data_IF_624654564204
#
_entry.id   IF_624654564204
#
_cell.length_a   1.000
_cell.length_b   1.000
_cell.length_c   1.000
_cell.angle_alpha   90.00
_cell.angle_beta   90.00
_cell.angle_gamma   90.00
#
_symmetry.space_group_name_H-M   'P 1'
#
loop_
_entity.id
_entity.type
_entity.pdbx_description
1 polymer ?
#
# COMPACT_ATOMS: atom_id res chain seq x y z
N UNK A 1 -23.52 -45.80 -38.19
CA UNK A 1 -23.64 -45.18 -39.59
C UNK A 1 -24.73 -44.75 -39.68
N UNK A 2 -24.90 -42.89 -39.63
CA UNK A 2 -26.10 -42.10 -39.70
C UNK A 2 -27.23 -42.38 -40.33
N UNK A 3 -28.53 -42.29 -39.99
CA UNK A 3 -29.80 -43.02 -40.38
C UNK A 3 -30.39 -41.55 -41.27
N UNK A 4 -29.50 -40.24 -41.28
CA UNK A 4 -29.83 -39.24 -42.24
C UNK A 4 -28.91 -38.43 -43.81
N UNK A 5 -28.40 -39.86 -43.69
CA UNK A 5 -27.23 -39.70 -45.26
C UNK A 5 -28.00 -40.20 -46.23
N UNK A 6 -28.47 -39.46 -46.81
CA UNK A 6 -28.87 -39.90 -48.76
C UNK A 6 -27.51 -40.44 -48.88
N UNK A 7 -27.52 -41.77 -49.50
CA UNK A 7 -25.92 -42.32 -49.53
C UNK A 7 -25.44 -41.54 -51.60
N UNK A 8 -25.68 -40.70 -51.30
CA UNK A 8 -25.93 -40.23 -53.52
C UNK A 8 -25.50 -38.45 -52.64
N UNK A 9 -24.49 -38.38 -53.73
CA UNK A 9 -23.49 -37.43 -54.13
C UNK A 9 -23.86 -36.46 -54.83
N UNK A 10 -25.10 -35.53 -54.97
CA UNK A 10 -25.20 -34.31 -55.97
C UNK A 10 -24.24 -33.51 -56.12
N UNK A 11 -23.88 -33.15 -57.59
CA UNK A 11 -22.87 -31.46 -57.69
C UNK A 11 -24.11 -30.64 -57.80
N UNK A 12 -23.67 -29.73 -56.93
CA UNK A 12 -24.61 -28.41 -56.50
C UNK A 12 -23.54 -27.34 -56.28
N UNK A 13 -24.25 -25.97 -57.60
CA UNK A 13 -23.50 -24.83 -58.07
C UNK A 13 -22.94 -24.30 -56.42
N UNK A 14 -21.97 -23.60 -56.23
CA UNK A 14 -21.34 -22.97 -55.39
C UNK A 14 -22.09 -21.79 -54.72
N UNK A 15 -22.81 -20.84 -55.91
CA UNK A 15 -23.69 -19.62 -55.95
C UNK A 15 -25.36 -20.17 -54.94
N UNK A 16 -25.40 -21.22 -55.12
CA UNK A 16 -26.21 -21.69 -54.30
C UNK A 16 -25.96 -22.25 -52.97
N UNK A 17 -24.93 -22.23 -52.64
CA UNK A 17 -24.52 -22.91 -51.26
C UNK A 17 -24.12 -21.62 -50.14
N UNK A 18 -24.72 -21.49 -48.98
CA UNK A 18 -24.77 -20.64 -47.87
C UNK A 18 -23.73 -20.78 -46.76
N UNK A 19 -23.13 -20.46 -46.23
CA UNK A 19 -22.52 -20.48 -45.07
C UNK A 19 -23.30 -20.57 -43.50
N UNK A 20 -24.10 -21.49 -42.66
CA UNK A 20 -24.72 -21.32 -41.98
C UNK A 20 -24.13 -20.74 -41.12
N UNK A 21 -25.34 -19.31 -40.60
CA UNK A 21 -25.24 -18.36 -39.80
C UNK A 21 -25.22 -18.80 -38.22
N UNK A 22 -25.42 -19.99 -37.78
CA UNK A 22 -25.04 -20.36 -36.58
C UNK A 22 -24.14 -21.36 -36.63
N UNK A 23 -23.07 -21.15 -37.14
CA UNK A 23 -21.83 -22.07 -37.48
C UNK A 23 -21.15 -21.80 -36.07
N UNK A 24 -20.72 -22.59 -35.28
CA UNK A 24 -19.89 -22.39 -33.96
C UNK A 24 -18.59 -21.46 -33.89
N UNK A 25 -18.15 -22.03 -35.42
CA UNK A 25 -16.98 -21.13 -35.16
C UNK A 25 -16.77 -19.67 -36.24
N UNK A 26 -16.58 -18.75 -35.67
CA UNK A 26 -16.51 -17.40 -36.39
C UNK A 26 -15.32 -17.09 -37.08
N UNK A 27 -13.92 -17.80 -36.83
CA UNK A 27 -13.33 -17.14 -37.60
C UNK A 27 -12.71 -18.82 -38.61
N UNK A 28 -12.76 -18.73 -39.99
CA UNK A 28 -12.42 -19.33 -40.76
C UNK A 28 -11.12 -19.67 -41.34
N UNK A 29 -10.66 -18.47 -40.68
CA UNK A 29 -8.84 -18.18 -41.20
C UNK A 29 -8.60 -18.08 -42.48
N UNK A 30 -6.83 -17.79 -42.75
CA UNK A 30 -7.33 -17.62 -44.53
C UNK A 30 -6.89 -19.15 -44.99
N UNK A 31 -8.16 -18.98 -46.73
CA UNK A 31 -7.95 -20.36 -47.19
C UNK A 31 -7.14 -19.91 -48.66
N UNK A 32 -6.57 -19.24 -49.06
CA UNK A 32 -5.77 -19.39 -49.87
C UNK A 32 -5.14 -20.13 -50.99
N UNK A 33 -4.35 -21.22 -49.80
CA UNK A 33 -4.02 -22.05 -50.70
C UNK A 33 -4.38 -23.61 -50.61
N UNK A 34 -5.52 -23.27 -49.86
CA UNK A 34 -6.70 -24.48 -49.99
C UNK A 34 -7.70 -24.02 -51.42
N UNK A 35 -7.56 -23.10 -51.87
CA UNK A 35 -8.29 -22.24 -53.42
C UNK A 35 -7.63 -22.58 -54.11
N UNK A 36 -5.89 -22.43 -53.99
CA UNK A 36 -5.21 -22.94 -55.20
C UNK A 36 -5.14 -24.11 -55.40
N UNK A 37 -5.05 -25.06 -54.24
CA UNK A 37 -5.23 -26.79 -54.54
C UNK A 37 -6.74 -27.36 -54.88
N UNK A 38 -7.58 -26.56 -54.42
CA UNK A 38 -8.92 -26.88 -54.58
C UNK A 38 -8.99 -26.55 -57.16
N UNK A 39 -8.63 -24.94 -57.25
CA UNK A 39 -8.52 -24.86 -58.19
C UNK A 39 -7.39 -25.96 -59.50
N UNK A 40 -6.51 -26.73 -58.75
CA UNK A 40 -5.96 -27.21 -59.36
C UNK A 40 -6.22 -28.48 -59.52
N UNK A 41 -7.21 -29.19 -57.99
CA UNK A 41 -7.15 -30.33 -58.12
C UNK A 41 -8.33 -30.99 -57.73
N UNK A 42 -9.48 -30.03 -57.82
CA UNK A 42 -11.06 -30.02 -57.78
C UNK A 42 -10.98 -30.29 -56.48
N UNK A 43 -12.00 -30.56 -56.02
CA UNK A 43 -12.66 -31.05 -54.44
C UNK A 43 -12.93 -32.09 -54.38
N UNK A 44 -11.89 -32.79 -53.48
CA UNK A 44 -11.71 -33.78 -53.19
C UNK A 44 -12.57 -35.20 -52.45
N UNK A 45 -12.76 -33.88 -51.05
CA UNK A 45 -14.01 -34.00 -50.05
C UNK A 45 -15.52 -33.39 -50.48
N UNK A 46 -16.49 -34.39 -50.59
CA UNK A 46 -17.63 -33.64 -50.66
C UNK A 46 -17.88 -32.55 -49.23
N UNK A 47 -18.99 -31.61 -49.58
CA UNK A 47 -19.74 -30.93 -48.76
C UNK A 47 -20.42 -31.48 -48.16
N UNK A 48 -20.92 -31.05 -46.68
CA UNK A 48 -22.44 -31.79 -46.29
C UNK A 48 -23.01 -30.21 -45.93
N UNK A 49 -24.59 -30.43 -47.01
CA UNK A 49 -25.36 -29.40 -46.46
C UNK A 49 -26.76 -29.86 -46.43
N UNK A 50 -27.51 -28.92 -45.64
CA UNK A 50 -29.02 -28.79 -45.98
C UNK A 50 -29.69 -28.34 -47.16
N UNK A 51 -30.64 -28.46 -47.43
CA UNK A 51 -31.81 -27.67 -47.92
C UNK A 51 -32.33 -26.27 -47.21
N UNK A 52 -32.31 -25.09 -47.98
CA UNK A 52 -32.87 -23.58 -47.32
C UNK A 52 -33.76 -23.49 -48.42
N UNK A 53 -34.96 -23.73 -48.77
CA UNK A 53 -35.79 -23.34 -49.72
C UNK A 53 -35.14 -23.81 -50.86
N UNK A 54 -34.47 -22.66 -52.28
CA UNK A 54 -34.51 -22.73 -53.56
C UNK A 54 -32.88 -23.03 -53.01
N UNK A 55 -31.60 -22.79 -51.74
CA UNK A 55 -30.75 -22.61 -52.13
C UNK A 55 -30.17 -23.95 -50.85
N UNK A 56 -29.15 -23.82 -50.49
CA UNK A 56 -28.24 -24.76 -49.53
C UNK A 56 -27.69 -24.06 -48.28
N UNK A 57 -27.60 -25.03 -47.02
CA UNK A 57 -26.80 -24.52 -46.22
C UNK A 57 -25.44 -25.33 -45.82
N UNK A 58 -23.94 -24.89 -46.01
CA UNK A 58 -23.45 -25.86 -45.62
C UNK A 58 -23.69 -26.31 -43.89
N UNK A 59 -23.32 -27.49 -43.47
CA UNK A 59 -23.43 -27.88 -42.39
C UNK A 59 -21.93 -28.66 -41.96
N UNK A 60 -20.84 -29.10 -42.90
CA UNK A 60 -19.56 -29.69 -42.88
C UNK A 60 -18.94 -28.94 -44.01
N UNK A 61 -18.12 -28.43 -43.96
CA UNK A 61 -16.94 -27.66 -44.87
C UNK A 61 -16.94 -25.91 -45.38
N UNK A 62 -16.99 -25.84 -44.34
CA UNK A 62 -17.31 -24.16 -44.27
C UNK A 62 -15.69 -23.78 -45.09
N UNK A 63 -14.55 -24.13 -44.56
CA UNK A 63 -13.56 -23.64 -44.96
C UNK A 63 -13.45 -24.18 -46.08
N UNK A 64 -13.97 -25.36 -46.94
CA UNK A 64 -14.39 -25.44 -48.36
C UNK A 64 -14.49 -25.19 -49.28
N UNK A 65 -15.96 -24.53 -49.02
CA UNK A 65 -16.99 -24.30 -49.01
C UNK A 65 -16.54 -22.21 -49.73
N UNK A 66 -15.47 -21.96 -48.62
CA UNK A 66 -14.95 -20.74 -48.67
C UNK A 66 -13.73 -20.52 -49.96
N UNK A 67 -12.98 -21.62 -50.18
CA UNK A 67 -12.03 -22.19 -50.79
C UNK A 67 -12.69 -22.12 -52.27
N UNK A 68 -13.91 -23.21 -51.99
CA UNK A 68 -14.07 -22.95 -53.57
C UNK A 68 -14.85 -21.73 -54.39
N UNK A 69 -15.54 -21.01 -53.21
CA UNK A 69 -16.03 -19.73 -53.65
C UNK A 69 -14.67 -19.04 -54.48
N UNK A 70 -13.60 -18.74 -53.57
CA UNK A 70 -12.51 -17.69 -53.85
C UNK A 70 -11.52 -18.44 -55.11
N UNK A 71 -11.43 -19.88 -55.25
CA UNK A 71 -11.29 -20.82 -56.31
C UNK A 71 -12.11 -20.40 -58.17
N UNK A 72 -13.32 -20.22 -57.38
CA UNK A 72 -14.14 -20.04 -58.69
C UNK A 72 -14.61 -21.21 -59.26
N UNK A 73 -15.03 -22.27 -58.61
CA UNK A 73 -15.28 -23.33 -58.72
C UNK A 73 -17.35 -23.29 -58.80
N UNK A 74 -18.00 -23.88 -60.04
CA UNK A 74 -19.03 -24.32 -60.73
C UNK A 74 -19.25 -25.23 -59.80
N UNK A 75 -19.92 -26.56 -59.42
CA UNK A 75 -20.44 -27.46 -59.15
C UNK A 75 -19.47 -28.40 -58.59
N UNK A 76 -19.89 -28.65 -57.09
CA UNK A 76 -19.06 -28.92 -55.93
C UNK A 76 -20.13 -29.95 -55.58
N UNK A 77 -18.67 -31.44 -55.46
CA UNK A 77 -19.72 -32.70 -55.08
C UNK A 77 -20.21 -32.27 -53.43
N UNK A 78 -21.51 -32.79 -53.33
CA UNK A 78 -21.67 -32.47 -52.01
C UNK A 78 -22.86 -33.49 -51.16
N UNK A 79 -23.24 -33.99 -50.38
CA UNK A 79 -23.99 -34.39 -49.54
C UNK A 79 -25.21 -33.74 -49.08
N UNK A 80 -26.49 -34.08 -49.41
CA UNK A 80 -27.83 -33.36 -48.91
C UNK A 80 -28.17 -34.44 -48.03
N UNK A 81 -28.02 -33.65 -46.65
CA UNK A 81 -28.94 -34.03 -45.21
C UNK A 81 -30.42 -33.38 -45.02
N UNK A 82 -31.25 -34.10 -44.66
CA UNK A 82 -32.23 -33.87 -43.98
C UNK A 82 -32.07 -33.89 -42.74
N UNK A 83 -31.99 -32.56 -42.06
CA UNK A 83 -31.54 -32.35 -40.43
C UNK A 83 -32.66 -31.26 -40.06
N UNK A 84 -32.89 -31.51 -38.71
CA UNK A 84 -34.04 -30.00 -38.21
C UNK A 84 -32.72 -29.18 -37.71
N UNK A 85 -33.11 -27.74 -37.13
CA UNK A 85 -32.14 -27.13 -36.58
C UNK A 85 -31.41 -27.29 -35.24
N UNK A 86 -31.83 -28.38 -34.49
CA UNK A 86 -31.17 -29.05 -33.75
C UNK A 86 -29.98 -29.94 -34.16
N UNK A 87 -30.33 -30.69 -34.59
CA UNK A 87 -29.61 -31.46 -35.63
C UNK A 87 -28.26 -31.13 -36.36
N UNK A 88 -28.83 -29.90 -37.15
CA UNK A 88 -27.70 -29.09 -37.48
C UNK A 88 -26.91 -28.42 -36.79
N UNK A 89 -27.07 -27.97 -35.97
CA UNK A 89 -26.38 -27.53 -34.71
C UNK A 89 -25.35 -28.47 -34.40
N UNK A 90 -25.88 -29.55 -33.40
CA UNK A 90 -25.33 -30.85 -32.88
C UNK A 90 -24.38 -31.01 -34.45
N UNK A 91 -24.62 -31.52 -35.26
CA UNK A 91 -23.67 -31.67 -36.50
C UNK A 91 -22.77 -30.79 -36.64
N UNK A 92 -22.79 -29.31 -36.58
CA UNK A 92 -21.68 -28.55 -36.61
C UNK A 92 -20.83 -28.65 -35.68
N UNK A 93 -21.62 -29.03 -34.28
CA UNK A 93 -20.51 -28.82 -32.88
C UNK A 93 -19.85 -29.88 -32.83
N UNK A 94 -20.55 -31.00 -32.84
CA UNK A 94 -19.54 -32.65 -33.27
C UNK A 94 -18.61 -32.55 -34.25
N UNK A 95 -18.68 -32.20 -35.22
CA UNK A 95 -17.18 -31.89 -36.43
C UNK A 95 -16.46 -31.06 -35.92
N UNK A 96 -16.47 -29.62 -35.22
CA UNK A 96 -15.66 -29.30 -35.12
C UNK A 96 -15.04 -29.38 -33.81
N UNK A 97 -15.56 -30.16 -32.57
CA UNK A 97 -15.33 -30.42 -31.44
C UNK A 97 -13.97 -31.66 -32.02
N UNK A 98 -14.56 -32.77 -32.66
CA UNK A 98 -13.53 -33.78 -33.12
C UNK A 98 -12.26 -33.49 -34.10
N UNK A 99 -11.78 -31.92 -34.29
CA UNK A 99 -10.56 -31.31 -34.95
C UNK A 99 -10.24 -30.65 -33.77
N UNK A 100 -10.78 -30.25 -32.33
CA UNK A 100 -10.40 -29.47 -31.58
C UNK A 100 -10.43 -28.08 -31.99
N UNK A 101 -11.10 -27.69 -32.93
CA UNK A 101 -11.08 -26.24 -33.68
C UNK A 101 -12.19 -25.31 -33.52
N UNK A 102 -13.00 -25.93 -32.15
CA UNK A 102 -13.67 -24.46 -31.18
C UNK A 102 -12.95 -23.98 -30.14
N UNK A 103 -13.01 -22.89 -29.97
CA UNK A 103 -12.64 -22.35 -28.48
C UNK A 103 -13.69 -22.56 -27.41
N UNK A 104 -13.20 -22.45 -26.33
CA UNK A 104 -14.09 -23.32 -25.23
C UNK A 104 -15.32 -22.24 -25.20
N UNK A 105 -15.32 -21.28 -25.67
CA UNK A 105 -16.46 -19.77 -25.71
C UNK A 105 -17.86 -20.27 -27.25
N UNK A 106 -16.51 -20.26 -28.31
CA UNK A 106 -17.51 -21.00 -29.37
C UNK A 106 -17.78 -22.61 -29.26
N UNK A 107 -17.65 -23.41 -28.11
CA UNK A 107 -18.65 -24.30 -27.90
C UNK A 107 -20.00 -24.18 -26.76
N UNK A 108 -19.22 -22.81 -25.63
CA UNK A 108 -20.40 -22.73 -24.51
C UNK A 108 -21.35 -22.28 -25.41
N UNK A 109 -21.15 -21.03 -26.80
CA UNK A 109 -22.06 -20.26 -27.22
C UNK A 109 -23.13 -21.17 -27.96
N UNK A 110 -22.47 -22.59 -28.87
CA UNK A 110 -23.30 -23.49 -29.64
C UNK A 110 -23.91 -24.32 -28.62
N UNK A 111 -23.52 -24.53 -27.54
CA UNK A 111 -24.35 -25.24 -26.18
C UNK A 111 -25.66 -24.98 -25.62
N UNK A 112 -25.16 -23.52 -25.46
CA UNK A 112 -26.16 -22.34 -25.37
C UNK A 112 -27.29 -22.35 -26.46
N UNK A 113 -26.97 -22.35 -27.34
CA UNK A 113 -27.81 -22.58 -28.87
C UNK A 113 -28.40 -23.48 -28.98
N UNK A 114 -28.25 -24.72 -28.16
CA UNK A 114 -28.67 -26.46 -28.18
C UNK A 114 -30.06 -25.68 -27.45
N UNK A 115 -29.66 -25.67 -26.39
CA UNK A 115 -30.53 -25.50 -25.12
C UNK A 115 -31.87 -24.77 -25.76
N UNK A 116 -31.16 -23.44 -26.02
CA UNK A 116 -32.33 -22.46 -26.36
C UNK A 116 -33.33 -23.04 -27.60
N UNK A 117 -33.03 -23.74 -28.50
CA UNK A 117 -33.73 -24.59 -29.11
C UNK A 117 -34.52 -25.51 -28.85
N UNK A 118 -34.66 -25.73 -27.08
CA UNK A 118 -35.43 -26.65 -26.56
C UNK A 118 -34.87 -27.89 -26.27
N UNK A 119 -33.49 -27.94 -26.34
CA UNK A 119 -32.84 -29.40 -25.58
C UNK A 119 -32.69 -29.10 -24.29
N UNK A 120 -32.54 -30.31 -23.58
CA UNK A 120 -32.53 -30.71 -22.25
C UNK A 120 -31.05 -30.86 -21.79
N UNK A 121 -30.59 -30.11 -21.25
CA UNK A 121 -28.86 -30.45 -20.98
C UNK A 121 -28.02 -31.70 -20.82
N UNK A 122 -30.04 -32.88 -20.58
CA UNK A 122 -29.00 -34.27 -20.48
C UNK A 122 -29.18 -34.83 -22.39
N UNK A 123 -30.07 -34.21 -22.98
CA UNK A 123 -30.24 -34.93 -24.51
C UNK A 123 -28.85 -34.06 -24.99
N UNK A 124 -28.40 -32.73 -24.66
CA UNK A 124 -27.20 -32.33 -25.09
C UNK A 124 -25.80 -32.78 -24.67
N UNK A 125 -26.04 -32.99 -23.75
CA UNK A 125 -24.79 -34.11 -23.09
C UNK A 125 -24.72 -35.30 -23.67
N UNK A 126 -26.10 -36.27 -24.03
CA UNK A 126 -25.99 -37.43 -24.96
C UNK A 126 -25.89 -37.31 -25.72
N UNK A 127 -25.98 -36.31 -26.74
CA UNK A 127 -25.53 -36.16 -27.99
C UNK A 127 -24.32 -35.83 -28.40
N UNK A 128 -23.56 -34.93 -27.53
CA UNK A 128 -22.43 -34.65 -27.46
C UNK A 128 -21.14 -35.51 -27.29
N UNK A 129 -21.60 -36.94 -26.79
CA UNK A 129 -20.74 -37.75 -25.64
C UNK A 129 -19.84 -37.17 -24.40
N UNK A 130 -20.70 -35.96 -23.84
CA UNK A 130 -20.03 -35.13 -22.36
C UNK A 130 -20.99 -35.65 -21.10
N UNK A 131 -20.27 -34.98 -20.24
CA UNK A 131 -21.03 -35.21 -18.65
C UNK A 131 -21.87 -34.02 -18.75
N UNK A 132 -23.18 -34.37 -18.05
CA UNK A 132 -24.24 -33.02 -17.33
C UNK A 132 -23.49 -31.87 -17.23
N UNK A 133 -22.51 -31.85 -16.03
CA UNK A 133 -22.05 -31.15 -15.58
C UNK A 133 -21.37 -30.15 -16.84
N UNK A 134 -20.22 -30.77 -17.95
CA UNK A 134 -19.70 -30.14 -19.23
C UNK A 134 -20.43 -29.26 -19.96
N UNK A 135 -21.85 -29.25 -19.93
CA UNK A 135 -22.54 -28.88 -20.51
C UNK A 135 -23.16 -27.70 -19.48
N UNK A 136 -23.79 -27.71 -18.45
CA UNK A 136 -23.42 -26.78 -17.56
C UNK A 136 -22.87 -25.99 -17.49
N UNK A 137 -21.91 -25.55 -17.32
CA UNK A 137 -20.38 -25.08 -17.10
C UNK A 137 -20.32 -24.35 -18.49
N UNK A 138 -20.61 -24.94 -19.34
CA UNK A 138 -20.44 -24.18 -20.79
C UNK A 138 -21.78 -23.10 -21.16
N UNK A 139 -22.82 -23.39 -20.44
CA UNK A 139 -23.56 -22.99 -20.59
C UNK A 139 -23.72 -21.79 -19.83
N UNK A 140 -22.76 -21.57 -18.38
CA UNK A 140 -22.62 -20.77 -17.44
C UNK A 140 -21.72 -19.86 -18.20
N UNK A 141 -20.87 -20.63 -18.70
CA UNK A 141 -19.55 -19.55 -19.07
C UNK A 141 -20.22 -18.86 -20.71
N UNK A 142 -21.65 -19.28 -21.10
CA UNK A 142 -21.84 -18.13 -22.18
C UNK A 142 -23.08 -17.39 -22.04
N UNK A 143 -23.15 -17.76 -20.12
CA UNK A 143 -23.93 -16.56 -19.73
C UNK A 143 -23.64 -14.84 -19.65
N UNK A 144 -22.55 -14.92 -19.81
CA UNK A 144 -21.07 -13.95 -19.40
C UNK A 144 -21.60 -12.65 -21.10
N UNK A 145 -22.14 -11.52 -20.64
CA UNK A 145 -22.94 -10.68 -21.28
C UNK A 145 -21.33 -9.90 -22.42
N UNK A 146 -21.76 -9.45 -23.46
CA UNK A 146 -21.33 -9.41 -24.46
C UNK A 146 -20.30 -8.01 -24.06
N UNK A 147 -21.01 -7.31 -22.63
CA UNK A 147 -19.87 -5.97 -22.18
C UNK A 147 -18.51 -6.62 -21.99
N UNK A 148 -19.01 -7.13 -20.80
CA UNK A 148 -17.40 -8.25 -20.24
C UNK A 148 -16.95 -8.88 -21.26
N UNK A 149 -17.06 -9.27 -22.17
CA UNK A 149 -16.39 -10.07 -23.47
C UNK A 149 -15.68 -9.18 -23.95
N UNK A 150 -16.03 -8.21 -24.18
CA UNK A 150 -15.04 -7.14 -25.02
C UNK A 150 -14.27 -6.03 -24.30
N UNK A 151 -14.41 -6.12 -22.61
CA UNK A 151 -13.16 -5.57 -22.05
C UNK A 151 -11.70 -6.34 -22.69
N UNK A 152 -11.93 -7.27 -23.64
CA UNK A 152 -10.41 -7.89 -23.85
C UNK A 152 -10.26 -8.52 -25.19
N UNK A 153 -9.45 -8.34 -25.96
CA UNK A 153 -9.71 -8.70 -27.92
C UNK A 153 -9.54 -10.43 -27.89
N UNK A 154 -8.77 -11.58 -26.82
CA UNK A 154 -8.21 -12.53 -26.87
C UNK A 154 -9.70 -13.27 -25.69
N UNK A 155 -10.68 -12.68 -25.33
CA UNK A 155 -11.96 -13.87 -24.58
C UNK A 155 -11.77 -15.16 -24.50
N UNK A 156 -11.77 -14.65 -26.13
CA UNK A 156 -12.43 -16.81 -26.34
C UNK A 156 -11.21 -17.36 -26.05
N UNK A 157 -9.88 -17.01 -25.74
CA UNK A 157 -8.57 -17.78 -25.68
C UNK A 157 -8.70 -18.27 -23.97
N UNK A 158 -9.95 -17.90 -23.22
CA UNK A 158 -10.13 -18.15 -21.99
C UNK A 158 -10.44 -19.50 -21.36
N UNK A 159 -9.65 -20.44 -20.86
CA UNK A 159 -10.04 -21.44 -19.81
C UNK A 159 -11.36 -21.91 -19.08
N UNK A 160 -12.00 -22.55 -19.41
CA UNK A 160 -13.06 -22.62 -19.09
C UNK A 160 -13.18 -22.36 -17.05
N UNK A 161 -12.19 -22.69 -16.59
CA UNK A 161 -12.26 -22.76 -15.10
C UNK A 161 -12.40 -20.42 -14.52
N UNK A 162 -11.45 -19.87 -15.98
CA UNK A 162 -11.76 -18.77 -15.87
C UNK A 162 -13.11 -18.02 -16.03
N UNK A 163 -13.71 -18.89 -17.20
CA UNK A 163 -15.14 -18.40 -17.58
C UNK A 163 -15.83 -18.67 -16.70
N UNK A 164 -15.54 -19.66 -15.97
CA UNK A 164 -17.00 -20.07 -14.82
C UNK A 164 -16.60 -18.86 -13.28
N UNK A 165 -15.40 -18.84 -13.31
CA UNK A 165 -15.41 -17.63 -11.84
C UNK A 165 -15.92 -16.05 -12.32
N UNK A 166 -15.68 -15.75 -13.81
CA UNK A 166 -16.29 -14.74 -14.45
C UNK A 166 -17.55 -14.78 -14.35
N UNK A 167 -18.14 -15.76 -14.72
CA UNK A 167 -19.76 -16.26 -14.57
C UNK A 167 -20.31 -16.14 -13.48
N UNK A 168 -19.60 -16.42 -12.46
CA UNK A 168 -20.29 -16.79 -10.72
C UNK A 168 -20.54 -15.20 -10.36
N UNK A 169 -19.97 -14.45 -10.75
CA UNK A 169 -20.28 -12.84 -10.77
C UNK A 169 -21.14 -12.04 -11.29
N UNK A 170 -22.11 -12.79 -12.14
CA UNK A 170 -23.23 -12.21 -13.20
C UNK A 170 -24.27 -11.20 -12.25
N UNK A 171 -24.49 -9.88 -12.59
CA UNK A 171 -25.06 -8.88 -12.00
C UNK A 171 -24.19 -8.01 -11.38
N UNK A 172 -22.35 -8.43 -11.55
CA UNK A 172 -21.79 -7.25 -10.44
C UNK A 172 -20.49 -7.35 -11.73
N UNK A 173 -20.84 -6.37 -12.87
CA UNK A 173 -20.20 -5.85 -13.47
C UNK A 173 -18.73 -5.48 -13.04
N UNK A 174 -18.26 -4.59 -12.24
CA UNK A 174 -16.98 -4.28 -11.72
C UNK A 174 -16.06 -5.28 -11.00
N UNK A 175 -16.82 -6.50 -11.03
CA UNK A 175 -16.16 -7.69 -10.50
C UNK A 175 -15.84 -8.63 -11.61
N UNK A 176 -16.46 -8.69 -12.59
CA UNK A 176 -16.37 -9.57 -13.59
C UNK A 176 -15.47 -8.61 -14.47
N UNK A 177 -15.21 -7.88 -14.78
CA UNK A 177 -14.39 -6.81 -15.29
C UNK A 177 -12.80 -6.65 -15.04
N UNK A 178 -12.74 -7.01 -13.62
CA UNK A 178 -11.74 -6.92 -12.86
C UNK A 178 -10.79 -8.56 -13.16
N UNK A 179 -11.81 -9.48 -13.02
CA UNK A 179 -11.91 -11.21 -13.61
C UNK A 179 -11.41 -11.26 -14.95
N UNK A 180 -12.01 -10.77 -15.57
CA UNK A 180 -12.04 -10.54 -17.04
C UNK A 180 -10.55 -10.00 -17.68
N UNK A 181 -10.08 -9.04 -16.69
CA UNK A 181 -8.73 -8.52 -16.83
C UNK A 181 -7.76 -9.46 -16.25
N UNK A 182 -7.45 -9.77 -15.44
CA UNK A 182 -6.99 -11.03 -14.74
C UNK A 182 -6.53 -12.18 -15.40
N UNK A 183 -7.36 -12.58 -16.28
CA UNK A 183 -7.48 -13.46 -16.70
C UNK A 183 -6.28 -13.69 -17.56
N UNK A 184 -5.83 -15.27 -17.94
CA UNK A 184 -4.78 -15.28 -19.09
C UNK A 184 -3.19 -15.00 -18.17
N UNK A 185 -3.38 -14.24 -16.96
CA UNK A 185 -2.30 -13.95 -16.48
C UNK A 185 -1.93 -14.63 -14.83
N UNK A 186 -0.90 -14.31 -14.11
CA UNK A 186 -0.23 -15.26 -12.98
C UNK A 186 -1.19 -14.53 -11.80
N UNK A 187 -2.14 -13.28 -12.32
CA UNK A 187 -2.92 -12.06 -11.27
C UNK A 187 -3.93 -12.80 -11.04
N UNK A 188 -4.45 -13.82 -11.87
CA UNK A 188 -5.73 -14.21 -12.15
C UNK A 188 -6.80 -14.61 -10.80
N UNK A 189 -6.04 -16.07 -10.00
CA UNK A 189 -6.18 -16.44 -8.87
C UNK A 189 -5.81 -15.39 -7.69
N UNK A 190 -5.01 -14.41 -7.40
CA UNK A 190 -4.80 -13.20 -6.84
C UNK A 190 -5.96 -12.53 -6.55
N UNK A 191 -6.61 -12.04 -7.98
CA UNK A 191 -7.64 -11.02 -7.63
C UNK A 191 -8.97 -11.74 -7.65
N UNK A 192 -9.21 -13.43 -7.88
CA UNK A 192 -10.39 -14.22 -7.78
C UNK A 192 -10.05 -14.68 -6.20
N UNK A 193 -8.99 -14.76 -5.53
CA UNK A 193 -9.09 -15.04 -3.97
C UNK A 193 -9.42 -13.50 -2.76
N UNK A 194 -8.84 -12.32 -3.37
CA UNK A 194 -9.21 -11.11 -2.95
C UNK A 194 -10.94 -10.74 -3.18
N UNK A 195 -12.06 -11.32 -4.18
CA UNK A 195 -12.76 -10.92 -4.53
C UNK A 195 -13.92 -12.21 -3.84
N UNK A 196 -13.49 -13.21 -3.45
CA UNK A 196 -13.96 -14.50 -2.29
C UNK A 196 -13.50 -13.91 -0.78
N UNK A 197 -12.42 -13.42 -0.23
CA UNK A 197 -12.14 -12.58 1.00
C UNK A 197 -13.42 -11.57 1.36
N UNK A 198 -13.35 -10.76 0.09
CA UNK A 198 -14.20 -9.61 0.24
C UNK A 198 -15.67 -9.90 0.75
N UNK A 199 -16.48 -11.37 -0.37
CA UNK A 199 -17.61 -11.70 -0.12
C UNK A 199 -17.15 -12.00 0.84
N UNK A 200 -16.67 -13.12 1.71
CA UNK A 200 -16.67 -13.25 2.77
C UNK A 200 -16.78 -12.94 3.86
N UNK A 201 -16.04 -11.47 3.68
CA UNK A 201 -16.22 -10.23 4.88
C UNK A 201 -17.47 -9.20 4.54
N UNK A 202 -18.31 -9.73 3.50
CA UNK A 202 -19.74 -9.03 3.78
C UNK A 202 -20.36 -9.72 4.17
N UNK A 203 -20.51 -11.58 3.86
CA UNK A 203 -21.24 -11.58 4.70
C UNK A 203 -21.10 -12.25 5.87
N UNK A 204 -20.17 -12.29 6.79
CA UNK A 204 -19.93 -11.99 8.17
C UNK A 204 -20.51 -10.97 8.51
N UNK A 205 -20.12 -9.96 7.99
CA UNK A 205 -20.80 -8.62 8.35
C UNK A 205 -22.37 -8.40 8.62
N UNK A 206 -22.79 -9.36 7.43
CA UNK A 206 -24.02 -8.69 7.14
C UNK A 206 -25.04 -10.02 8.36
N UNK A 207 -24.38 -11.37 8.58
CA UNK A 207 -24.64 -12.16 9.67
C UNK A 207 -24.41 -11.43 11.15
N UNK A 208 -23.10 -11.15 11.76
CA UNK A 208 -23.37 -10.55 12.99
C UNK A 208 -23.91 -9.11 12.93
N UNK A 209 -24.53 -8.61 11.75
CA UNK A 209 -25.21 -7.17 12.57
C UNK A 209 -26.44 -7.86 12.32
N UNK A 210 -26.64 -8.55 11.49
CA UNK A 210 -28.26 -9.40 11.89
C UNK A 210 -28.63 -9.91 13.32
N UNK A 211 -27.37 -10.68 13.64
CA UNK A 211 -27.68 -11.32 14.90
C UNK A 211 -27.44 -10.10 16.29
N UNK A 212 -26.70 -8.72 16.11
CA UNK A 212 -27.04 -7.63 17.14
C UNK A 212 -28.23 -6.96 17.18
N UNK A 213 -28.66 -7.20 15.77
CA UNK A 213 -29.97 -6.50 15.81
C UNK A 213 -31.17 -7.36 16.37
N UNK A 214 -30.75 -8.76 16.55
CA UNK A 214 -32.17 -9.62 17.36
C UNK A 214 -32.30 -8.84 18.72
N UNK A 215 -31.39 -8.58 19.04
CA UNK A 215 -31.27 -7.25 20.90
C UNK A 215 -30.88 -9.21 21.80
N UNK A 216 -31.16 -10.40 20.85
CA UNK A 216 -31.22 -11.83 22.16
C UNK A 216 -29.44 -12.01 21.96
N UNK A 217 -28.95 -10.81 21.58
CA UNK A 217 -27.34 -11.07 22.16
C UNK A 217 -26.76 -11.22 23.39
N UNK A 218 -27.42 -10.32 24.31
CA UNK A 218 -27.33 -9.70 25.49
C UNK A 218 -26.20 -8.49 25.42
N UNK A 219 -25.75 -7.91 23.89
CA UNK A 219 -24.71 -7.17 23.93
C UNK A 219 -25.83 -5.43 24.30
N UNK A 220 -25.17 -4.44 24.52
CA UNK A 220 -25.73 -3.05 24.07
C UNK A 220 -25.30 -2.39 23.20
N UNK A 221 -26.22 -2.59 21.88
CA UNK A 221 -26.40 -2.35 20.45
C UNK A 221 -26.45 -1.01 20.73
N UNK A 222 -25.85 0.46 20.00
CA UNK A 222 -25.95 1.60 19.91
C UNK A 222 -25.97 1.54 18.53
N UNK A 223 -26.52 3.07 18.05
CA UNK A 223 -26.50 3.85 16.89
C UNK A 223 -24.73 3.93 17.22
N UNK A 224 -24.31 4.23 15.53
CA UNK A 224 -22.62 4.37 15.68
C UNK A 224 -22.32 5.82 16.02
N UNK A 225 -21.83 6.36 16.80
CA UNK A 225 -21.58 7.78 16.80
C UNK A 225 -21.19 8.49 15.89
N UNK A 226 -20.42 8.11 14.37
CA UNK A 226 -19.42 8.29 13.91
C UNK A 226 -18.52 8.86 13.92
N UNK A 227 -18.21 10.20 15.42
CA UNK A 227 -17.16 10.77 15.50
C UNK A 227 -16.50 9.70 16.35
N UNK A 228 -15.68 8.88 15.99
CA UNK A 228 -14.87 7.23 16.47
C UNK A 228 -14.13 8.11 17.92
N UNK A 229 -13.21 8.88 17.61
CA UNK A 229 -12.62 9.75 18.82
C UNK A 229 -12.85 10.58 19.80
N UNK A 230 -14.21 12.08 19.44
CA UNK A 230 -14.62 12.89 19.80
C UNK A 230 -16.19 12.96 20.26
N UNK A 231 -16.75 11.41 20.00
CA UNK A 231 -17.82 11.24 20.86
C UNK A 231 -17.85 11.51 22.30
N UNK A 232 -18.94 12.66 22.91
CA UNK A 232 -18.77 12.82 24.11
C UNK A 232 -19.16 12.10 25.35
N UNK A 233 -20.30 11.33 24.78
CA UNK A 233 -20.41 9.79 25.95
C UNK A 233 -19.55 8.43 25.74
N UNK A 234 -18.91 8.08 24.87
CA UNK A 234 -18.76 6.85 24.36
C UNK A 234 -17.06 7.22 23.86
N UNK A 235 -16.28 6.55 24.47
CA UNK A 235 -15.10 6.05 24.25
C UNK A 235 -14.33 4.89 23.56
N UNK A 236 -14.21 5.10 22.17
CA UNK A 236 -14.38 4.10 21.24
C UNK A 236 -12.61 3.11 21.92
N UNK A 237 -13.12 1.75 22.36
CA UNK A 237 -11.96 1.12 22.82
C UNK A 237 -11.92 -0.23 22.14
N UNK A 238 -11.64 -0.53 20.64
CA UNK A 238 -11.67 -0.84 19.88
C UNK A 238 -12.75 -1.65 18.99
N UNK A 239 -12.25 -2.02 17.65
CA UNK A 239 -13.12 -3.33 16.94
C UNK A 239 -12.47 -4.36 16.55
N UNK A 240 -13.90 -4.79 16.19
CA UNK A 240 -13.55 -6.32 15.72
C UNK A 240 -13.88 -6.24 14.43
N UNK A 241 -13.17 -7.19 13.21
CA UNK A 241 -13.00 -7.29 11.84
C UNK A 241 -13.62 -8.46 11.54
N UNK A 242 -14.05 -9.19 10.58
CA UNK A 242 -14.24 -10.12 10.10
C UNK A 242 -12.71 -11.30 10.12
N UNK A 243 -13.20 -12.11 10.97
CA UNK A 243 -12.35 -13.18 11.36
C UNK A 243 -12.28 -14.83 10.98
N UNK A 244 -11.68 -15.45 10.83
CA UNK A 244 -12.00 -17.00 10.46
C UNK A 244 -13.08 -17.72 11.15
N UNK A 245 -13.26 -17.44 12.37
CA UNK A 245 -14.59 -17.72 13.01
C UNK A 245 -16.00 -17.54 12.69
N UNK A 246 -17.03 -18.26 13.45
CA UNK A 246 -18.21 -17.97 12.80
C UNK A 246 -19.16 -16.44 13.58
N UNK A 247 -19.84 -16.43 13.07
CA UNK A 247 -20.89 -15.29 13.65
C UNK A 247 -20.88 -14.98 14.90
N UNK A 248 -21.57 -16.32 15.14
CA UNK A 248 -21.60 -16.76 17.07
C UNK A 248 -20.19 -16.81 17.94
N UNK A 249 -19.24 -17.12 17.14
CA UNK A 249 -17.82 -17.12 18.14
C UNK A 249 -18.06 -15.57 18.48
N UNK A 250 -18.29 -14.55 17.38
CA UNK A 250 -17.44 -13.07 17.22
C UNK A 250 -18.24 -12.48 18.36
N UNK A 251 -19.70 -12.89 18.46
CA UNK A 251 -20.96 -12.38 19.56
C UNK A 251 -20.15 -13.00 20.69
N UNK A 252 -19.78 -14.22 21.32
CA UNK A 252 -19.26 -14.31 22.35
C UNK A 252 -17.72 -13.92 22.68
N UNK A 253 -17.17 -13.38 21.51
CA UNK A 253 -15.41 -12.66 21.76
C UNK A 253 -15.72 -11.06 22.43
N UNK A 254 -17.46 -10.76 21.96
CA UNK A 254 -17.51 -9.75 22.22
C UNK A 254 -18.27 -9.56 23.90
N UNK A 255 -18.69 -10.75 23.99
CA UNK A 255 -19.23 -10.46 25.48
C UNK A 255 -17.93 -11.12 26.59
N UNK A 256 -17.11 -11.43 26.02
CA UNK A 256 -15.60 -11.77 26.69
C UNK A 256 -15.03 -10.28 26.92
N UNK A 257 -14.94 -9.38 25.88
CA UNK A 257 -14.13 -8.18 26.07
C UNK A 257 -15.00 -7.09 26.79
N UNK A 258 -16.32 -7.54 26.93
CA UNK A 258 -17.47 -6.76 28.00
C UNK A 258 -17.38 -5.26 27.88
N UNK A 259 -17.48 -4.68 26.36
CA UNK A 259 -17.67 -3.67 26.46
C UNK A 259 -19.05 -2.57 26.99
N UNK A 260 -19.27 -1.68 27.27
CA UNK A 260 -19.99 -0.64 27.48
C UNK A 260 -21.27 -0.93 26.32
N UNK A 261 -21.00 -0.46 25.45
CA UNK A 261 -21.81 -0.94 24.04
C UNK A 261 -20.97 -1.39 23.07
N UNK A 262 -22.14 -1.39 21.86
CA UNK A 262 -21.25 -2.10 20.58
C UNK A 262 -21.85 -1.37 19.28
N UNK A 263 -21.31 -1.28 18.21
CA UNK A 263 -21.85 -0.04 17.00
C UNK A 263 -21.68 -1.09 15.81
N UNK A 264 -22.88 -1.19 14.87
CA UNK A 264 -22.05 -1.67 13.50
C UNK A 264 -21.84 -0.64 12.76
N UNK A 265 -20.49 -0.54 12.23
CA UNK A 265 -19.71 0.48 11.69
C UNK A 265 -20.21 0.25 9.75
N UNK A 266 -20.91 0.29 8.87
CA UNK A 266 -21.28 0.00 7.67
C UNK A 266 -19.84 0.85 6.87
N UNK A 267 -19.55 1.83 7.05
CA UNK A 267 -18.22 2.16 6.06
C UNK A 267 -17.33 0.99 5.79
N UNK A 268 -16.89 0.70 7.55
CA UNK A 268 -15.29 -0.42 7.56
C UNK A 268 -15.72 -1.84 7.60
N UNK A 269 -17.40 -2.27 7.15
CA UNK A 269 -17.47 -3.53 7.90
C UNK A 269 -17.03 -4.01 8.41
N UNK A 270 -17.31 -3.11 10.08
CA UNK A 270 -16.60 -3.88 11.40
C UNK A 270 -17.68 -3.42 12.61
N UNK A 271 -17.18 -4.34 13.55
CA UNK A 271 -18.46 -3.82 14.87
C UNK A 271 -17.43 -3.17 15.85
N UNK A 272 -17.59 -1.67 16.50
CA UNK A 272 -16.91 -0.98 17.16
C UNK A 272 -17.73 -1.02 18.40
N UNK A 273 -16.37 -1.25 19.63
CA UNK A 273 -16.84 -1.30 20.95
C UNK A 273 -16.87 -0.13 21.85
N UNK A 274 -17.48 0.02 22.30
CA UNK A 274 -17.04 1.58 23.14
C UNK A 274 -17.61 1.11 24.70
N UNK A 275 -16.48 2.05 25.40
CA UNK A 275 -16.57 2.14 27.06
C UNK A 275 -17.25 3.38 27.33
N UNK A 276 -17.90 3.71 28.15
CA UNK A 276 -18.54 4.85 28.47
C UNK A 276 -17.72 5.70 28.68
N UNK A 277 -17.90 7.02 29.05
CA UNK A 277 -16.22 8.04 29.33
C UNK A 277 -17.16 8.16 30.68
N UNK A 278 -16.13 7.95 31.64
CA UNK A 278 -16.17 9.04 32.81
C UNK A 278 -15.53 10.29 32.59
N UNK A 279 -16.70 11.38 32.73
CA UNK A 279 -16.12 12.65 31.96
C UNK A 279 -15.35 13.52 33.43
N UNK A 280 -15.71 13.08 34.74
CA UNK A 280 -15.08 13.33 36.09
C UNK A 280 -13.69 12.36 36.11
N UNK A 281 -13.58 11.04 35.87
CA UNK A 281 -12.27 10.72 36.29
C UNK A 281 -11.25 11.38 34.38
N UNK A 282 -11.63 11.41 33.40
CA UNK A 282 -10.86 11.92 32.61
C UNK A 282 -10.63 13.15 32.89
N UNK A 283 -11.52 14.15 33.34
CA UNK A 283 -11.22 15.61 33.66
C UNK A 283 -9.83 15.60 34.77
N UNK A 284 -9.89 14.69 35.67
CA UNK A 284 -8.98 14.38 36.49
C UNK A 284 -7.73 14.19 36.14
N UNK A 285 -7.54 13.01 35.06
CA UNK A 285 -6.43 12.95 34.44
C UNK A 285 -5.85 14.12 33.56
N UNK A 286 -6.94 14.66 33.36
CA UNK A 286 -6.29 16.11 31.87
C UNK A 286 -5.73 16.83 33.01
N UNK A 287 -5.99 17.19 34.40
CA UNK A 287 -5.71 18.14 35.15
C UNK A 287 -4.34 17.78 35.99
N UNK A 288 -4.24 16.22 36.16
CA UNK A 288 -2.87 15.62 36.84
C UNK A 288 -1.99 15.94 35.79
N UNK A 289 -1.99 15.65 34.24
CA UNK A 289 -0.84 15.75 32.96
C UNK A 289 -0.92 17.49 32.47
N UNK A 290 -2.17 18.36 33.06
CA UNK A 290 -1.41 20.11 32.89
C UNK A 290 -0.80 20.13 34.16
N UNK A 291 -1.15 19.56 35.29
CA UNK A 291 -0.58 20.01 36.10
C UNK A 291 1.12 19.45 36.12
N UNK A 292 1.47 18.10 36.11
CA UNK A 292 3.12 18.13 35.55
C UNK A 292 3.47 18.42 34.59
N UNK A 293 3.10 19.16 33.40
CA UNK A 293 3.76 19.25 32.50
C UNK A 293 3.57 21.27 32.60
N UNK A 294 2.53 21.55 33.20
CA UNK A 294 2.65 23.18 34.05
C UNK A 294 4.06 23.06 35.12
N UNK A 295 4.62 22.14 36.21
CA UNK A 295 5.39 22.15 36.63
C UNK A 295 6.84 21.68 36.20
N UNK A 296 6.95 21.06 35.01
CA UNK A 296 8.02 20.82 33.54
C UNK A 296 8.87 22.02 33.38
N UNK A 297 7.30 23.39 32.79
CA UNK A 297 7.51 24.22 31.56
C UNK A 297 7.78 25.22 32.95
N UNK A 298 7.67 25.33 34.39
CA UNK A 298 8.59 26.25 35.08
C UNK A 298 9.41 25.82 35.81
N UNK A 299 10.15 24.55 35.57
CA UNK A 299 11.67 24.07 35.73
C UNK A 299 12.49 24.03 34.95
N UNK A 300 11.79 23.80 33.77
CA UNK A 300 12.81 24.71 32.12
C UNK A 300 13.13 26.13 32.37
N UNK A 301 12.11 26.76 32.71
CA UNK A 301 11.85 28.23 32.55
C UNK A 301 12.98 29.14 33.66
N UNK A 302 12.73 28.34 34.72
CA UNK A 302 14.33 28.84 35.82
C UNK A 302 15.31 28.38 35.47
N UNK A 303 16.08 27.41 34.70
CA UNK A 303 16.96 26.78 34.18
C UNK A 303 17.51 27.80 33.02
N UNK A 304 16.56 28.15 32.42
CA UNK A 304 16.79 28.69 31.16
C UNK A 304 16.99 30.03 31.51
N UNK A 305 16.53 30.67 32.30
CA UNK A 305 16.53 32.55 33.18
C UNK A 305 17.99 32.23 33.75
N UNK A 306 18.09 31.19 34.49
CA UNK A 306 19.95 30.85 35.34
C UNK A 306 21.12 31.10 33.77
N UNK A 307 21.27 30.08 32.96
CA UNK A 307 21.63 29.78 32.13
C UNK A 307 21.89 30.98 31.51
N UNK A 308 20.69 31.98 30.69
CA UNK A 308 21.15 32.98 30.10
C UNK A 308 22.18 34.06 31.09
N UNK A 309 21.30 34.36 32.47
CA UNK A 309 22.09 35.00 33.20
C UNK A 309 23.69 35.15 34.02
N UNK A 310 23.72 33.66 33.74
CA UNK A 310 25.23 33.17 33.94
C UNK A 310 26.26 33.54 32.86
N UNK A 311 25.67 32.90 31.76
CA UNK A 311 26.75 32.99 30.32
C UNK A 311 27.03 34.59 30.15
N UNK A 312 25.81 35.40 30.29
CA UNK A 312 25.77 36.69 30.19
C UNK A 312 27.14 37.17 31.06
N UNK A 313 27.11 36.88 32.46
CA UNK A 313 28.18 37.18 33.49
C UNK A 313 29.55 36.88 33.00
N UNK A 314 29.73 35.51 32.01
CA UNK A 314 31.20 34.92 32.08
C UNK A 314 31.42 36.03 30.57
N UNK A 315 30.49 35.93 29.79
CA UNK A 315 30.67 36.71 28.44
C UNK A 315 31.03 38.14 28.58
N UNK A 316 30.02 39.08 29.56
CA UNK A 316 30.45 39.96 29.72
C UNK A 316 32.08 40.23 30.69
N UNK A 317 32.48 39.14 31.39
CA UNK A 317 33.91 39.33 32.16
C UNK A 317 34.85 39.17 31.25
N UNK A 318 34.91 38.51 30.26
CA UNK A 318 35.71 37.95 29.20
C UNK A 318 36.00 39.25 27.96
N UNK A 319 35.05 39.75 27.80
CA UNK A 319 35.20 40.82 27.20
C UNK A 319 35.98 42.15 27.78
N UNK A 320 35.69 42.42 29.10
CA UNK A 320 36.38 43.32 29.51
C UNK A 320 37.73 43.26 30.05
N UNK A 321 38.57 41.92 30.07
CA UNK A 321 39.79 41.67 30.83
C UNK A 321 40.69 40.36 30.25
N UNK A 322 40.35 39.95 28.76
CA UNK A 322 41.01 39.52 28.65
C UNK A 322 42.62 40.39 27.73
N UNK A 323 42.35 41.23 27.59
CA UNK A 323 43.20 41.97 26.72
C UNK A 323 44.40 42.67 28.00
N UNK A 324 43.87 42.32 29.02
CA UNK A 324 44.84 42.87 30.35
C UNK A 324 45.76 41.56 30.72
N UNK A 325 45.30 40.30 30.18
CA UNK A 325 46.08 39.17 30.83
C UNK A 325 47.04 39.14 30.08
N UNK A 326 48.54 38.41 30.24
CA UNK A 326 49.95 38.41 30.05
C UNK A 326 49.71 37.12 28.68
N UNK A 327 50.66 37.25 27.49
CA UNK A 327 50.41 36.64 26.55
C UNK A 327 51.03 34.66 26.84
N UNK A 328 51.45 35.03 27.66
CA UNK A 328 52.06 33.66 28.02
C UNK A 328 50.90 32.88 28.60
N UNK A 329 50.37 33.84 29.59
CA UNK A 329 48.88 32.98 30.11
C UNK A 329 47.96 32.64 29.45
N UNK A 330 47.46 33.22 28.20
CA UNK A 330 46.69 33.46 27.25
C UNK A 330 46.71 32.19 26.86
N UNK A 331 47.88 31.70 25.68
CA UNK A 331 48.32 30.60 25.33
C UNK A 331 48.52 29.69 26.24
N UNK A 332 48.84 29.10 27.59
CA UNK A 332 48.49 28.09 28.21
C UNK A 332 46.82 28.09 28.46
N UNK A 333 46.46 28.73 28.69
CA UNK A 333 44.76 28.44 28.35
C UNK A 333 44.18 28.33 27.49
N UNK A 334 44.64 28.97 25.61
CA UNK A 334 44.47 28.36 24.53
C UNK A 334 44.83 26.35 24.72
N UNK A 335 45.56 26.64 25.32
CA UNK A 335 46.07 24.91 25.60
C UNK A 335 44.68 24.22 26.26
N UNK A 336 44.94 24.57 28.00
CA UNK A 336 43.79 24.04 28.46
C UNK A 336 42.27 23.85 27.78
N UNK A 337 41.93 24.67 27.59
CA UNK A 337 40.29 25.00 26.60
C UNK A 337 40.54 24.00 25.20
N UNK A 338 41.40 23.74 24.52
CA UNK A 338 41.92 22.98 23.68
C UNK A 338 41.10 21.56 24.07
N UNK A 339 41.93 21.44 24.85
CA UNK A 339 41.99 20.12 25.70
C UNK A 339 40.58 20.00 26.09
N UNK A 340 39.94 20.50 27.04
CA UNK A 340 38.22 20.81 27.93
C UNK A 340 37.57 20.22 26.28
N UNK A 341 37.93 21.15 25.17
CA UNK A 341 37.07 20.80 24.01
C UNK A 341 36.97 19.19 23.80
N UNK A 342 38.18 19.00 23.27
CA UNK A 342 38.61 17.56 22.78
C UNK A 342 37.92 15.93 23.59
N UNK A 343 37.44 16.61 24.59
CA UNK A 343 36.50 15.67 25.49
C UNK A 343 34.97 15.54 24.49
N UNK A 344 34.68 15.56 23.86
CA UNK A 344 33.61 15.62 22.75
C UNK A 344 32.18 15.37 22.78
N UNK A 345 30.81 15.56 23.10
CA UNK A 345 29.75 14.49 22.94
C UNK A 345 29.39 14.70 21.93
N UNK A 346 29.55 15.80 20.44
CA UNK A 346 29.25 15.61 18.89
C UNK A 346 30.97 15.67 18.17
N UNK A 347 31.08 14.22 17.71
CA UNK A 347 32.52 13.75 17.07
C UNK A 347 32.46 14.38 15.86
N UNK A 348 31.31 15.33 15.34
CA UNK A 348 31.20 15.92 14.05
C UNK A 348 31.37 17.93 14.53
N UNK A 349 31.18 18.24 15.74
CA UNK A 349 31.45 19.56 16.30
C UNK A 349 32.52 19.94 15.52
N UNK A 350 33.69 19.42 15.97
CA UNK A 350 35.06 19.53 15.47
C UNK A 350 35.50 19.22 13.69
N UNK A 351 34.89 18.71 13.06
CA UNK A 351 34.81 18.35 11.71
C UNK A 351 34.26 19.61 10.90
N UNK A 352 33.18 20.28 11.76
CA UNK A 352 32.92 21.61 10.97
C UNK A 352 33.64 22.42 10.95
N UNK A 353 34.23 23.12 9.41
CA UNK A 353 34.39 23.91 9.29
C UNK A 353 34.64 25.47 9.30
N UNK A 354 35.90 26.34 10.15
CA UNK A 354 35.66 27.47 10.35
C UNK A 354 34.66 28.56 9.70
N UNK A 355 34.61 28.15 8.34
CA UNK A 355 33.72 28.98 7.34
C UNK A 355 31.89 28.45 7.84
N UNK A 356 31.57 27.83 8.39
CA UNK A 356 30.49 27.86 9.08
C UNK A 356 30.03 28.29 10.02
N UNK A 357 30.81 29.26 10.12
CA UNK A 357 30.37 30.26 11.83
C UNK A 357 29.68 31.22 11.43
N UNK A 358 28.90 31.32 9.96
CA UNK A 358 28.22 32.27 9.30
C UNK A 358 26.52 31.52 9.84
N UNK A 359 26.76 30.70 9.88
CA UNK A 359 25.28 29.87 10.66
C UNK A 359 25.42 29.91 12.41
N UNK A 360 23.81 30.60 13.00
CA UNK A 360 23.61 30.72 14.00
C UNK A 360 24.18 29.35 14.63
N UNK A 361 24.39 28.31 14.18
CA UNK A 361 24.84 27.11 14.90
C UNK A 361 26.10 26.87 15.20
N UNK A 362 27.37 28.18 15.38
CA UNK A 362 28.42 27.56 15.65
C UNK A 362 28.66 28.76 16.44
N UNK A 363 28.64 28.89 17.57
CA UNK A 363 29.14 30.26 18.66
C UNK A 363 29.41 31.56 18.01
N UNK A 364 28.36 32.52 16.62
CA UNK A 364 28.84 33.85 16.46
C UNK A 364 28.14 34.48 17.57
N UNK A 365 27.52 34.51 18.17
CA UNK A 365 26.67 35.29 18.70
C UNK A 365 27.74 35.45 20.35
N UNK A 366 27.94 34.28 20.74
CA UNK A 366 28.94 34.43 22.18
C UNK A 366 30.37 34.81 21.53
N UNK A 367 30.93 34.89 20.24
CA UNK A 367 31.66 35.32 19.94
C UNK A 367 32.00 36.67 19.93
N UNK A 368 30.64 37.50 19.08
CA UNK A 368 30.30 38.79 19.04
C UNK A 368 30.35 39.29 20.49
N UNK A 369 29.52 38.61 21.54
CA UNK A 369 29.52 39.40 22.80
C UNK A 369 31.09 39.84 23.24
N UNK A 370 31.97 38.42 23.29
CA UNK A 370 33.05 38.39 23.91
C UNK A 370 33.78 39.23 23.38
N UNK A 371 34.09 39.48 22.24
CA UNK A 371 35.04 40.27 21.02
C UNK A 371 34.48 41.69 21.47
N UNK A 372 33.09 41.82 21.65
CA UNK A 372 32.80 43.29 21.50
C UNK A 372 32.16 43.78 19.98
N UNK A 373 31.68 42.86 19.46
CA UNK A 373 31.80 43.62 17.21
C UNK A 373 30.51 43.29 17.50
N UNK A 374 29.81 43.32 16.20
CA UNK A 374 28.52 42.57 15.55
C UNK A 374 28.84 41.46 15.15
N UNK A 375 27.93 40.62 15.46
CA UNK A 375 27.76 39.15 15.04
C UNK A 375 28.30 38.95 13.33
N UNK A 376 27.45 39.99 12.37
CA UNK A 376 28.10 39.67 11.08
C UNK A 376 29.56 39.94 10.65
N UNK A 377 30.32 40.50 11.93
CA UNK A 377 32.14 40.92 11.79
C UNK A 377 32.89 39.32 12.37
N UNK A 378 31.89 38.57 12.79
CA UNK A 378 32.89 37.38 13.90
C UNK A 378 33.76 36.84 12.63
N UNK A 379 33.15 36.22 11.68
CA UNK A 379 33.71 35.60 10.63
C UNK A 379 35.31 36.24 10.04
N UNK A 380 35.04 37.91 9.90
CA UNK A 380 36.09 38.27 9.33
C UNK A 380 36.95 38.80 10.09
N UNK A 381 37.03 39.07 11.52
CA UNK A 381 37.60 39.04 12.73
C UNK A 381 39.00 38.35 13.26
N UNK A 382 37.59 36.59 13.09
CA UNK A 382 38.21 35.51 12.99
C UNK A 382 39.81 35.03 12.27
N UNK A 383 39.16 35.65 10.67
CA UNK A 383 40.59 35.43 10.29
C UNK A 383 41.92 35.97 10.11
N UNK A 384 41.51 37.52 10.06
CA UNK A 384 42.38 38.50 10.64
C UNK A 384 43.05 38.54 11.81
N UNK A 385 42.63 38.04 12.81
CA UNK A 385 43.20 38.15 13.81
C UNK A 385 44.16 36.85 14.40
N UNK A 386 43.87 35.90 13.89
CA UNK A 386 44.92 34.29 13.66
C UNK A 386 46.08 34.93 13.05
N UNK A 387 46.48 35.36 12.20
CA UNK A 387 47.55 36.20 11.97
C UNK A 387 48.16 37.07 12.17
N UNK A 388 47.57 37.61 12.84
CA UNK A 388 48.23 38.94 14.20
C UNK A 388 48.88 38.51 15.28
N UNK A 389 49.81 39.28 15.80
CA UNK A 389 50.29 39.39 17.41
C UNK A 389 49.29 38.97 18.52
N UNK A 390 48.33 39.07 18.08
CA UNK A 390 47.34 39.30 19.40
C UNK A 390 46.31 38.37 19.60
N UNK A 391 46.82 36.89 18.37
CA UNK A 391 45.70 35.58 18.12
C UNK A 391 45.96 35.07 19.18
N UNK A 392 47.00 35.24 20.14
CA UNK A 392 46.46 34.41 21.74
C UNK A 392 45.17 34.92 22.46
N UNK A 393 44.66 35.76 22.62
CA UNK A 393 43.54 36.77 22.79
C UNK A 393 42.47 36.25 21.93
N UNK A 394 42.41 36.44 20.91
CA UNK A 394 41.40 35.67 20.16
C UNK A 394 40.99 34.19 20.04
N UNK A 395 42.45 33.57 20.32
CA UNK A 395 42.05 31.92 20.57
C UNK A 395 41.31 31.51 21.80
N UNK A 396 41.37 32.45 23.12
CA UNK A 396 40.80 31.88 24.31
C UNK A 396 39.44 32.49 23.80
N UNK A 397 39.21 33.68 23.44
CA UNK A 397 37.82 34.12 22.55
C UNK A 397 37.25 32.89 21.85
N UNK A 398 37.64 32.52 20.75
CA UNK A 398 37.01 31.08 20.16
C UNK A 398 36.78 30.22 21.00
N UNK A 399 37.62 29.98 21.81
CA UNK A 399 37.49 28.74 22.54
C UNK A 399 36.36 28.76 23.55
N UNK A 400 36.52 29.78 24.77
CA UNK A 400 35.38 30.56 25.21
C UNK A 400 34.17 30.34 24.63
N UNK A 401 33.84 31.29 23.62
CA UNK A 401 32.80 30.92 22.91
C UNK A 401 32.05 29.95 22.67
N UNK A 402 32.79 29.35 21.72
CA UNK A 402 32.21 27.67 21.70
C UNK A 402 31.98 26.85 22.94
N UNK A 403 32.48 27.03 23.51
CA UNK A 403 31.66 26.09 25.18
C UNK A 403 30.30 26.98 25.67
N UNK A 404 30.82 28.14 25.62
CA UNK A 404 29.65 28.73 26.09
C UNK A 404 28.26 28.43 24.85
N UNK A 405 28.05 28.49 24.16
CA UNK A 405 27.42 27.70 22.73
C UNK A 405 26.95 26.92 22.96
N UNK A 406 27.59 25.66 23.63
CA UNK A 406 27.53 24.14 24.12
C UNK A 406 26.46 24.09 25.15
N UNK A 407 26.87 24.80 26.27
CA UNK A 407 26.25 24.69 27.59
C UNK A 407 24.42 25.35 27.15
N UNK A 408 23.92 24.30 27.77
CA UNK A 408 22.43 24.59 27.25
C UNK A 408 21.93 24.62 28.81
N UNK A 409 20.45 25.62 29.33
CA UNK A 409 19.87 25.12 29.89
C UNK A 409 19.85 23.65 31.29
N UNK A 410 20.07 22.83 30.19
CA UNK A 410 19.64 21.58 30.60
C UNK A 410 20.83 20.94 31.54
N UNK A 411 21.91 21.63 30.99
CA UNK A 411 23.43 20.92 31.17
C UNK A 411 23.81 21.59 32.91
N UNK A 412 23.01 22.43 33.25
CA UNK A 412 23.26 22.54 34.64
C UNK A 412 22.47 21.95 35.60
N UNK A 413 21.68 20.88 34.81
CA UNK A 413 20.92 19.89 35.87
C UNK A 413 21.49 18.66 35.13
N UNK A 414 22.20 17.58 35.93
CA UNK A 414 22.66 16.58 35.95
C UNK A 414 21.68 15.12 35.14
N UNK A 415 21.89 15.07 34.41
CA UNK A 415 20.78 13.88 33.45
C UNK A 415 21.72 12.68 33.24
N UNK A 416 22.37 12.12 33.72
CA UNK A 416 23.37 10.99 33.40
C UNK A 416 24.26 11.18 32.24
N UNK A 417 23.66 11.14 30.92
CA UNK A 417 24.54 11.28 29.78
C UNK A 417 25.00 12.43 28.53
N UNK A 418 24.86 13.40 29.45
CA UNK A 418 25.41 14.55 29.27
C UNK A 418 27.22 14.89 29.30
N UNK A 419 27.85 14.70 28.16
CA UNK A 419 29.00 15.42 28.38
C UNK A 419 29.09 16.65 28.53
N UNK A 420 28.32 17.45 27.92
CA UNK A 420 28.43 18.89 28.30
C UNK A 420 28.60 19.38 29.90
N UNK A 421 27.64 18.70 30.28
CA UNK A 421 27.60 18.81 32.01
C UNK A 421 28.99 18.72 32.53
N UNK A 422 29.80 17.65 32.41
CA UNK A 422 30.73 17.33 32.96
C UNK A 422 32.16 18.07 32.44
N UNK A 423 31.57 19.31 31.45
CA UNK A 423 32.76 19.96 30.99
C UNK A 423 33.09 21.55 31.87
N UNK A 424 31.37 21.60 32.76
CA UNK A 424 31.19 22.99 32.89
C UNK A 424 31.85 23.45 34.16
N UNK A 425 32.70 22.18 35.19
CA UNK A 425 33.37 22.74 36.34
C UNK A 425 34.68 22.87 35.84
N UNK A 426 35.32 21.63 35.01
CA UNK A 426 36.39 21.97 34.18
C UNK A 426 36.54 23.54 33.23
N UNK A 427 35.73 24.03 32.80
CA UNK A 427 35.34 25.38 32.10
C UNK A 427 35.48 26.51 33.67
N UNK A 428 34.85 26.08 34.40
CA UNK A 428 34.88 27.38 35.47
C UNK A 428 36.14 27.55 35.84
N UNK A 429 37.22 25.92 36.18
CA UNK A 429 38.89 25.82 36.84
C UNK A 429 39.42 26.98 35.86
N UNK A 430 39.59 26.79 34.63
CA UNK A 430 40.09 27.84 33.60
C UNK A 430 39.70 29.41 33.68
N UNK A 431 38.50 29.51 33.65
CA UNK A 431 37.68 30.93 34.02
C UNK A 431 38.66 31.03 35.55
N UNK A 432 38.54 30.57 36.54
CA UNK A 432 39.03 30.92 37.64
C UNK A 432 40.55 31.44 37.68
N UNK A 433 41.29 30.34 36.64
CA UNK A 433 42.94 30.51 36.53
C UNK A 433 42.92 32.19 35.80
N UNK A 434 42.19 32.22 34.47
CA UNK A 434 42.16 33.58 34.24
C UNK A 434 42.05 34.32 35.24
N UNK A 435 40.99 34.50 36.24
CA UNK A 435 40.55 35.39 37.47
C UNK A 435 39.71 36.07 37.60
N UNK A 436 38.53 35.25 37.15
CA UNK A 436 37.17 35.04 36.98
C UNK A 436 36.63 34.72 38.51
N UNK A 437 35.64 35.99 38.92
CA UNK A 437 35.24 34.54 40.69
C UNK A 437 33.87 34.52 40.04
N UNK A 438 33.48 33.18 40.35
CA UNK A 438 32.04 32.97 40.28
C UNK A 438 31.00 33.77 40.99
N UNK A 439 29.84 34.21 41.15
CA UNK A 439 29.28 35.02 41.91
C UNK A 439 28.66 33.10 42.99
N UNK A 440 28.20 33.64 44.45
CA UNK A 440 27.52 32.89 44.83
C UNK A 440 26.72 32.17 44.37
N UNK A 441 25.38 32.62 43.64
CA UNK A 441 24.64 31.40 42.84
C UNK A 441 25.24 30.47 41.60
N UNK A 442 26.46 30.68 41.12
CA UNK A 442 27.16 30.03 40.45
C UNK A 442 27.52 28.77 40.45
N UNK A 443 28.31 29.39 41.93
CA UNK A 443 29.61 28.60 43.25
C UNK A 443 28.35 27.34 43.14
N UNK A 444 27.40 27.55 43.60
CA UNK A 444 26.05 26.43 44.59
C UNK A 444 25.74 26.01 43.80
N UNK A 445 25.48 26.00 42.10
CA UNK A 445 24.97 25.00 41.19
C UNK A 445 26.17 23.75 40.59
N UNK A 446 27.37 24.67 40.66
CA UNK A 446 28.61 24.29 40.15
C UNK A 446 28.53 22.82 41.20
N UNK A 447 28.99 23.15 42.46
CA UNK A 447 29.04 22.06 43.61
C UNK A 447 28.11 21.41 43.55
N UNK A 448 26.83 21.67 43.61
CA UNK A 448 25.56 20.66 43.03
C UNK A 448 25.90 19.49 41.62
N UNK A 449 26.40 20.22 40.49
CA UNK A 449 26.75 19.52 39.48
C UNK A 449 27.93 18.26 39.75
N UNK A 450 28.87 19.53 40.39
CA UNK A 450 30.07 18.25 40.93
C UNK A 450 29.56 16.94 41.92
N UNK A 451 28.83 17.34 42.54
CA UNK A 451 28.31 16.28 43.62
C UNK A 451 27.60 15.09 42.79
N UNK A 452 26.33 15.90 41.51
CA UNK A 452 25.63 15.00 40.89
C UNK A 452 26.99 14.13 39.84
N UNK A 453 27.68 14.38 39.32
CA UNK A 453 28.48 13.92 38.57
C UNK A 453 29.16 12.22 39.55
N UNK A 454 29.97 13.18 40.72
CA UNK A 454 31.10 12.46 41.08
C UNK A 454 30.04 11.04 41.72
N UNK A 455 28.62 10.95 42.25
CA UNK A 455 27.65 10.33 42.63
C UNK A 455 27.58 9.24 41.15
N UNK A 456 27.05 9.61 40.25
CA UNK A 456 27.02 8.83 39.28
C UNK A 456 28.69 7.98 38.97
N UNK A 457 29.63 8.61 38.79
CA UNK A 457 30.90 8.26 38.13
C UNK A 457 31.53 6.89 39.35
N UNK A 458 30.74 7.38 41.03
CA UNK A 458 30.99 6.49 41.87
C UNK A 458 30.09 5.17 41.41
N UNK A 459 28.66 5.04 41.04
CA UNK A 459 28.04 4.02 40.99
C UNK A 459 28.47 3.14 39.40
N UNK A 460 28.93 4.33 38.71
CA UNK A 460 29.15 3.03 37.35
C UNK A 460 30.75 2.27 37.63
N UNK A 461 31.10 2.60 38.51
CA UNK A 461 32.57 1.76 38.68
C UNK A 461 32.65 0.85 40.22
N UNK A 462 31.04 0.77 40.66
CA UNK A 462 30.52 -0.68 41.65
C UNK A 462 29.89 -1.94 40.37
#
# INVERSE_FOLDING_TARGET
MSSYQSNQIKLINTSLIDPHPDNPRKQIGDVTDLAASIKANGLLSPLSVVPNGERYRVIAGHRRLAACKQAGTGAVPCFVLDLDPLQQLEAMVTENCQREQLTVLEEADAIQGMLDLGATTAAVAHRLGRSADYVRDRAKAASIKADVRKTRDDFDQLTIGQLMAIARYDGQPDRQERLAHAAGTSNFDYILHNIEVEDRRSQWFADVSALLATGTTGLNVIEDPGETFSDSEWHYSGAIFPAAGTPEETIEELRKQNPDAVSVHEATQAIYLWDRRDAAAEAEKEAQRAAEQAERDARQHVLEEYAATTADKRMAWLHGHLHAIKRAKLIETTARLGLLQTIDPDPTGFTKDLHTWNDAACAREQFAAIAGIKPEQALAELHTHLDSPDWPTYAVMILTARIEWFISPNDWDWSGDDNVSRRIPGYYLILQDLGYEPSDDETEHLDQLVAAITEEDEEEDE
#
